data_IF_835975996553
#
_entry.id   IF_835975996553
#
_cell.length_a   1.000
_cell.length_b   1.000
_cell.length_c   1.000
_cell.angle_alpha   90.00
_cell.angle_beta   90.00
_cell.angle_gamma   90.00
#
_symmetry.space_group_name_H-M   'P 1'
#
loop_
_entity.id
_entity.type
_entity.pdbx_description
1 polymer ?
#
# COMPACT_ATOMS: atom_id res chain seq x y z
N UNK A 1 4.27 -84.05 30.18
CA UNK A 1 4.16 -82.31 30.25
C UNK A 1 4.76 -81.69 29.49
N UNK A 2 3.66 -80.62 28.67
CA UNK A 2 4.40 -80.19 27.68
C UNK A 2 4.87 -78.88 27.65
N UNK A 3 5.83 -78.15 27.60
CA UNK A 3 6.59 -76.69 28.16
C UNK A 3 6.42 -75.90 26.85
N UNK A 4 5.32 -75.04 27.27
CA UNK A 4 5.06 -74.07 26.38
C UNK A 4 6.02 -72.66 26.99
N UNK A 5 7.00 -72.38 25.92
CA UNK A 5 8.16 -71.74 26.42
C UNK A 5 7.62 -70.45 25.13
N UNK A 6 7.00 -69.00 25.65
CA UNK A 6 6.20 -67.96 25.08
C UNK A 6 7.61 -67.35 23.93
N UNK A 7 7.76 -67.01 23.08
CA UNK A 7 8.78 -66.23 22.37
C UNK A 7 8.31 -64.64 22.27
N UNK A 8 8.37 -63.90 22.87
CA UNK A 8 7.99 -62.59 23.30
C UNK A 8 9.18 -62.13 22.09
N UNK A 9 8.19 -61.19 21.17
CA UNK A 9 8.98 -60.51 19.82
C UNK A 9 8.98 -59.24 20.55
N UNK A 10 9.98 -58.82 20.56
CA UNK A 10 9.92 -56.89 20.84
C UNK A 10 9.83 -56.85 19.58
N UNK A 11 8.61 -56.34 19.13
CA UNK A 11 9.11 -55.22 17.91
C UNK A 11 9.86 -54.24 17.89
N UNK A 12 10.99 -54.00 17.95
CA UNK A 12 11.45 -52.37 18.37
C UNK A 12 10.85 -51.88 16.86
N UNK A 13 9.81 -50.84 17.62
CA UNK A 13 9.31 -50.00 16.15
C UNK A 13 10.23 -48.92 16.56
N UNK A 14 11.13 -48.63 15.56
CA UNK A 14 12.14 -47.74 15.58
C UNK A 14 11.70 -46.17 14.88
N UNK A 15 10.67 -45.56 15.99
CA UNK A 15 10.40 -44.21 15.64
C UNK A 15 11.07 -43.43 15.36
N UNK A 16 11.23 -43.29 13.87
CA UNK A 16 11.78 -42.42 13.47
C UNK A 16 10.99 -40.83 13.68
N UNK A 17 11.58 -39.99 14.78
CA UNK A 17 11.05 -38.99 14.66
C UNK A 17 11.53 -37.75 13.58
N UNK A 18 10.95 -37.75 12.98
CA UNK A 18 11.15 -36.26 11.58
C UNK A 18 10.85 -35.27 12.54
N UNK A 19 12.11 -34.86 12.71
CA UNK A 19 12.18 -33.47 13.52
C UNK A 19 11.71 -32.57 11.89
N UNK A 20 10.44 -31.92 12.15
CA UNK A 20 10.27 -31.20 10.95
C UNK A 20 11.16 -29.67 11.39
N UNK A 21 12.48 -29.44 10.66
CA UNK A 21 12.73 -28.28 10.73
C UNK A 21 11.75 -26.75 10.44
N UNK A 22 11.86 -26.34 11.75
CA UNK A 22 11.14 -25.17 11.15
C UNK A 22 12.12 -24.41 10.83
N UNK A 23 12.09 -24.01 9.18
CA UNK A 23 12.71 -23.06 8.47
C UNK A 23 12.43 -21.73 9.34
N UNK A 24 13.27 -20.75 9.49
CA UNK A 24 13.32 -19.20 10.54
C UNK A 24 11.82 -18.78 9.10
N UNK A 25 11.10 -17.81 10.06
CA UNK A 25 10.00 -17.61 9.63
C UNK A 25 10.84 -16.55 8.54
N UNK A 26 10.10 -15.91 7.72
CA UNK A 26 10.72 -15.17 6.21
C UNK A 26 10.45 -13.69 7.05
N UNK A 27 11.71 -13.23 6.43
CA UNK A 27 11.30 -11.91 7.50
C UNK A 27 10.60 -10.70 6.22
N UNK A 28 9.24 -10.14 6.24
CA UNK A 28 8.51 -9.15 5.90
C UNK A 28 8.17 -8.28 5.90
N UNK A 29 8.12 -7.12 4.96
CA UNK A 29 8.32 -5.85 5.31
C UNK A 29 7.18 -5.27 4.24
N UNK A 30 6.35 -4.30 4.37
CA UNK A 30 5.38 -3.42 4.08
C UNK A 30 5.92 -1.89 4.07
N UNK A 31 6.28 -1.64 3.07
CA UNK A 31 6.10 -0.14 2.83
C UNK A 31 5.64 1.04 2.42
N UNK A 32 4.23 1.80 2.68
CA UNK A 32 3.54 2.25 1.66
C UNK A 32 4.14 3.89 2.06
N UNK A 33 4.15 4.27 0.79
CA UNK A 33 4.59 5.34 0.67
C UNK A 33 3.08 6.43 -0.02
N UNK A 34 2.80 7.48 0.92
CA UNK A 34 1.33 8.58 0.69
C UNK A 34 1.80 9.05 -0.20
N UNK A 35 3.03 9.64 -0.64
CA UNK A 35 3.55 10.58 -1.67
C UNK A 35 2.82 10.19 -2.89
N UNK A 36 2.82 8.63 -3.41
CA UNK A 36 2.72 8.17 -4.35
C UNK A 36 1.71 7.35 -4.56
N UNK A 37 1.19 7.23 -3.12
CA UNK A 37 -0.21 6.35 -3.21
C UNK A 37 0.50 4.50 -3.56
N UNK A 38 1.65 4.26 -3.30
CA UNK A 38 2.12 3.17 -3.57
C UNK A 38 2.24 2.23 -2.08
N UNK A 39 2.51 0.89 -2.32
CA UNK A 39 2.89 -0.25 -1.54
C UNK A 39 3.91 -1.22 -1.95
N UNK A 40 5.10 -0.94 -1.34
CA UNK A 40 6.13 -2.17 -1.55
C UNK A 40 5.81 -3.35 -0.92
N UNK A 41 5.90 -4.74 -1.04
CA UNK A 41 6.23 -5.84 -0.19
C UNK A 41 7.47 -6.25 -0.45
N UNK A 42 8.01 -6.84 0.38
CA UNK A 42 9.31 -7.18 0.63
C UNK A 42 9.70 -8.45 1.49
N UNK A 43 9.90 -9.53 0.74
CA UNK A 43 10.30 -10.73 1.79
C UNK A 43 11.90 -11.51 1.52
N UNK A 44 12.22 -11.59 2.67
CA UNK A 44 13.72 -11.79 2.74
C UNK A 44 14.21 -11.01 2.04
N UNK A 45 13.90 -9.48 2.50
CA UNK A 45 14.94 -8.30 1.73
C UNK A 45 14.85 -7.88 0.42
N UNK A 46 14.26 -9.43 -0.19
CA UNK A 46 14.02 -8.78 -1.78
C UNK A 46 12.56 -8.26 -1.81
N UNK A 47 12.31 -6.93 -2.39
CA UNK A 47 11.29 -6.71 -3.28
C UNK A 47 10.86 -7.71 -4.09
N UNK A 48 9.71 -8.01 -3.36
CA UNK A 48 8.54 -8.87 -4.27
C UNK A 48 7.33 -8.54 -5.83
N UNK A 49 6.84 -7.00 -5.01
CA UNK A 49 6.24 -6.60 -5.58
C UNK A 49 5.63 -5.44 -5.33
N UNK A 50 5.05 -4.52 -6.22
CA UNK A 50 4.20 -3.08 -6.09
C UNK A 50 2.93 -2.84 -6.52
N UNK A 51 2.09 -2.01 -5.58
CA UNK A 51 1.10 -2.14 -5.94
C UNK A 51 0.27 -0.81 -5.64
N UNK A 52 -0.62 -0.61 -6.27
CA UNK A 52 -1.27 0.76 -6.58
C UNK A 52 -2.10 0.98 -5.00
N UNK A 53 -2.43 1.79 -4.38
CA UNK A 53 -3.27 2.21 -3.25
C UNK A 53 -3.83 3.37 -3.04
N UNK A 54 -4.75 3.07 -2.02
CA UNK A 54 -5.75 4.38 -1.93
C UNK A 54 -5.44 4.95 -0.75
N UNK A 55 -4.92 6.24 -0.63
CA UNK A 55 -5.13 6.47 1.09
C UNK A 55 -5.73 7.65 1.27
N UNK A 56 -5.62 8.78 2.77
CA UNK A 56 -6.34 9.53 3.38
C UNK A 56 -6.54 10.54 2.40
N UNK A 57 -8.10 10.86 2.46
CA UNK A 57 -8.06 11.96 1.42
C UNK A 57 -6.99 13.51 2.23
N UNK A 58 -6.85 13.66 3.76
CA UNK A 58 -6.16 14.47 4.12
C UNK A 58 -4.99 13.85 4.95
N UNK A 59 -3.50 14.33 4.71
CA UNK A 59 -2.41 14.11 5.11
C UNK A 59 -2.55 13.46 6.45
N UNK A 60 -3.28 13.49 7.19
CA UNK A 60 -2.94 12.95 8.57
C UNK A 60 -4.18 12.13 9.08
N UNK A 61 -4.87 11.56 8.05
CA UNK A 61 -5.61 10.65 8.08
C UNK A 61 -5.17 9.30 8.01
N UNK A 62 -4.12 8.98 6.88
CA UNK A 62 -3.30 7.81 7.25
C UNK A 62 -1.94 7.61 8.00
N UNK A 63 -1.89 7.21 8.86
CA UNK A 63 -0.97 7.50 10.11
C UNK A 63 0.38 7.45 9.61
N UNK A 64 1.64 8.11 9.58
CA UNK A 64 2.64 7.83 9.64
C UNK A 64 3.42 7.29 10.56
N UNK A 65 4.12 6.19 10.02
CA UNK A 65 5.16 5.56 11.27
C UNK A 65 5.38 4.05 10.82
N UNK A 66 5.90 3.62 12.31
CA UNK A 66 6.07 1.81 12.42
C UNK A 66 4.85 1.18 13.13
N UNK A 67 4.36 0.42 11.97
CA UNK A 67 3.31 -0.71 12.59
C UNK A 67 3.54 -1.58 12.36
N UNK A 68 2.73 -2.88 12.86
CA UNK A 68 2.59 -4.14 12.74
C UNK A 68 1.14 -4.70 12.44
N UNK A 69 0.94 -5.59 11.42
CA UNK A 69 -0.01 -6.54 11.09
C UNK A 69 -0.57 -7.71 12.61
N UNK A 70 -1.62 -6.78 12.92
CA UNK A 70 -1.87 -7.39 14.32
C UNK A 70 -3.81 -7.91 14.46
N UNK A 71 -3.98 -8.02 12.89
CA UNK A 71 -4.92 -8.77 12.60
C UNK A 71 -5.31 -9.18 11.58
N UNK A 72 -6.15 -10.07 11.26
CA UNK A 72 -6.14 -10.63 9.32
C UNK A 72 -7.41 -11.77 9.58
N UNK A 73 -8.68 -10.35 8.29
CA UNK A 73 -10.01 -11.42 8.46
C UNK A 73 -10.30 -11.21 7.37
N UNK A 74 -10.80 -12.13 6.63
CA UNK A 74 -11.15 -12.72 5.55
C UNK A 74 -13.26 -11.64 5.37
N UNK A 75 -13.66 -11.03 4.43
CA UNK A 75 -14.54 -10.65 4.15
C UNK A 75 -15.30 -9.78 5.27
N UNK A 76 -14.60 -8.86 6.07
CA UNK A 76 -14.92 -8.27 7.34
C UNK A 76 -16.31 -7.39 7.06
N UNK A 77 -17.29 -7.86 8.25
CA UNK A 77 -18.73 -7.11 8.05
C UNK A 77 -18.10 -5.58 7.84
N UNK A 78 -19.17 -4.51 7.25
CA UNK A 78 -18.99 -3.83 7.73
C UNK A 78 -20.20 -2.52 8.38
N UNK A 79 -19.59 -2.76 9.65
CA UNK A 79 -20.70 -2.37 10.32
C UNK A 79 -21.86 -1.07 10.75
N UNK A 80 -20.98 -0.19 10.61
CA UNK A 80 -21.06 1.34 10.57
C UNK A 80 -22.05 1.44 9.21
N UNK A 81 -21.99 0.58 8.24
CA UNK A 81 -23.16 0.28 6.94
C UNK A 81 -24.65 -0.45 7.20
N UNK A 82 -24.10 -1.47 8.43
CA UNK A 82 -24.94 -2.69 8.46
C UNK A 82 -24.68 -3.37 7.00
N UNK A 83 -23.35 -3.61 6.56
CA UNK A 83 -23.11 -4.59 5.57
C UNK A 83 -22.71 -5.33 5.90
N UNK A 84 -23.15 -7.01 5.16
CA UNK A 84 -22.35 -8.53 5.60
C UNK A 84 -21.12 -8.53 4.86
N UNK A 85 -20.08 -8.99 5.49
CA UNK A 85 -19.14 -9.96 4.68
C UNK A 85 -19.15 -10.69 3.71
N UNK A 86 -18.37 -10.37 2.65
CA UNK A 86 -18.50 -10.80 1.03
C UNK A 86 -19.50 -10.45 0.48
N UNK A 87 -19.83 -9.53 0.95
CA UNK A 87 -21.36 -8.44 0.18
C UNK A 87 -20.50 -7.64 -1.02
N UNK A 88 -20.98 -8.12 -2.27
CA UNK A 88 -20.14 -6.73 -3.33
C UNK A 88 -20.37 -5.56 -3.25
N UNK A 89 -21.33 -4.33 -2.52
CA UNK A 89 -21.37 -3.18 -1.87
C UNK A 89 -20.24 -2.94 -0.69
N UNK A 90 -19.84 -3.86 0.09
CA UNK A 90 -18.95 -3.46 1.28
C UNK A 90 -18.07 -3.06 1.29
N UNK A 91 -17.24 -1.84 1.54
CA UNK A 91 -16.40 -1.07 1.30
C UNK A 91 -14.99 -1.81 1.91
N UNK A 92 -15.02 -2.71 2.73
CA UNK A 92 -14.11 -3.16 3.14
C UNK A 92 -13.33 -3.83 2.18
N UNK A 93 -14.09 -4.56 0.99
CA UNK A 93 -13.49 -5.44 0.08
C UNK A 93 -13.57 -7.56 0.90
N UNK A 94 -12.75 -7.37 -0.27
CA UNK A 94 -12.25 -9.20 0.35
C UNK A 94 -11.24 -9.71 1.46
N UNK A 95 -10.83 -8.64 2.05
CA UNK A 95 -9.31 -9.10 2.66
C UNK A 95 -9.38 -7.43 3.97
N UNK A 96 -9.00 -8.05 4.41
CA UNK A 96 -8.95 -7.32 6.09
C UNK A 96 -7.24 -7.42 6.75
N UNK A 97 -6.38 -6.61 6.26
CA UNK A 97 -4.93 -6.06 7.00
C UNK A 97 -4.83 -5.32 8.06
N UNK A 98 -5.57 -5.70 9.45
CA UNK A 98 -5.48 -4.84 10.41
C UNK A 98 -3.57 -4.52 11.09
N UNK A 99 -3.77 -3.03 11.11
CA UNK A 99 -2.66 -2.65 11.55
C UNK A 99 -2.90 -2.07 13.27
N UNK A 100 -1.74 -2.06 14.04
CA UNK A 100 -2.00 -1.29 15.13
C UNK A 100 -1.52 0.36 15.43
N UNK A 101 -2.05 0.58 14.34
CA UNK A 101 -1.86 2.62 14.06
C UNK A 101 -2.67 3.25 15.17
N UNK A 102 -1.88 3.74 16.21
CA UNK A 102 -2.66 5.16 16.86
C UNK A 102 -2.81 3.87 17.83
N UNK A 103 -2.38 2.85 19.00
CA UNK A 103 -2.64 2.14 19.68
C UNK A 103 -3.97 1.08 19.24
N UNK A 104 -4.73 1.01 18.22
CA UNK A 104 -5.76 0.14 17.83
C UNK A 104 -5.08 -1.34 17.45
N UNK A 105 -6.22 -2.08 17.83
CA UNK A 105 -6.24 -3.60 17.74
C UNK A 105 -6.23 -3.97 16.65
N UNK A 106 -5.77 -3.07 15.64
CA UNK A 106 -6.21 -3.76 13.89
C UNK A 106 -7.65 -3.45 13.67
N UNK A 107 -8.74 -2.81 14.04
CA UNK A 107 -10.00 -2.75 13.98
C UNK A 107 -10.17 -1.40 13.67
N UNK A 108 -9.38 -0.22 13.25
CA UNK A 108 -9.88 0.83 13.32
C UNK A 108 -8.82 1.04 11.79
N UNK A 109 -7.67 0.95 11.70
CA UNK A 109 -6.79 0.62 10.58
C UNK A 109 -6.20 -0.59 10.04
N UNK A 110 -6.34 -0.62 8.50
CA UNK A 110 -5.62 -1.78 7.79
C UNK A 110 -5.45 -1.12 6.27
N UNK A 111 -4.59 -2.17 5.69
CA UNK A 111 -4.66 -2.14 3.98
C UNK A 111 -5.84 -3.08 4.20
N UNK A 112 -6.88 -3.01 3.12
CA UNK A 112 -7.98 -4.22 2.88
C UNK A 112 -8.09 -3.59 1.14
N UNK A 113 -9.26 -4.39 1.14
CA UNK A 113 -10.21 -4.20 -0.49
C UNK A 113 -10.41 -3.05 -0.72
N UNK A 114 -11.80 -3.00 -1.89
CA UNK A 114 -12.34 -1.96 -1.51
C UNK A 114 -13.77 -2.75 -2.56
N UNK A 115 -15.02 -1.82 -2.94
CA UNK A 115 -16.21 -1.76 -3.08
C UNK A 115 -15.72 -1.00 -5.01
N UNK A 116 -15.32 0.07 -4.80
CA UNK A 116 -15.21 1.24 -5.97
C UNK A 116 -13.99 1.17 -6.34
N UNK A 117 -13.46 0.40 -7.30
CA UNK A 117 -11.66 0.06 -7.70
C UNK A 117 -10.79 1.43 -8.25
N UNK A 118 -12.52 2.27 -9.15
CA UNK A 118 -11.77 3.90 -9.29
C UNK A 118 -10.70 4.83 -8.27
N UNK A 119 -11.51 4.14 -7.30
CA UNK A 119 -10.52 4.55 -5.72
C UNK A 119 -9.43 4.67 -5.63
N UNK A 120 -8.60 3.56 -6.30
CA UNK A 120 -7.32 3.04 -6.23
C UNK A 120 -6.44 4.46 -6.85
N UNK A 121 -5.35 4.17 -5.97
CA UNK A 121 -4.67 5.73 -6.72
C UNK A 121 -5.01 6.90 -6.06
N UNK A 122 -6.06 7.35 -5.48
CA UNK A 122 -6.52 8.41 -5.17
C UNK A 122 -6.30 8.73 -3.22
N UNK A 123 -6.30 9.85 -3.36
CA UNK A 123 -6.52 10.36 -1.70
C UNK A 123 -7.84 10.28 -1.27
N UNK A 124 -8.33 9.26 -0.98
CA UNK A 124 -10.14 9.41 -0.65
C UNK A 124 -10.36 8.90 0.28
N UNK A 125 -9.59 7.89 1.03
CA UNK A 125 -9.93 7.59 2.37
C UNK A 125 -10.34 8.28 3.87
N UNK A 126 -10.61 7.75 4.65
CA UNK A 126 -10.55 8.11 5.85
C UNK A 126 -9.79 7.92 6.82
N UNK A 127 -8.77 6.71 6.16
CA UNK A 127 -7.08 6.73 7.20
C UNK A 127 -6.72 5.08 6.73
N UNK A 128 -7.41 4.17 6.33
CA UNK A 128 -7.80 3.07 5.82
C UNK A 128 -6.08 3.30 4.74
N UNK A 129 -5.87 2.03 4.15
CA UNK A 129 -5.44 2.01 2.99
C UNK A 129 -6.23 0.79 2.02
N UNK A 130 -6.69 1.05 1.21
CA UNK A 130 -7.44 0.50 0.08
C UNK A 130 -6.63 0.06 -0.86
N UNK A 131 -6.61 -1.43 -1.26
CA UNK A 131 -6.24 -1.82 -2.58
C UNK A 131 -7.55 -2.63 -3.55
N UNK A 132 -6.82 -2.66 -4.75
CA UNK A 132 -8.01 -3.85 -5.88
C UNK A 132 -7.72 -5.07 -4.93
N UNK A 133 -9.11 -5.42 -4.85
CA UNK A 133 -9.72 -7.13 -4.04
C UNK A 133 -8.86 -8.26 -4.51
N UNK A 134 -7.83 -8.27 -6.19
CA UNK A 134 -7.31 -9.46 -6.31
C UNK A 134 -5.68 -9.29 -5.30
N UNK A 135 -5.27 -8.35 -5.34
CA UNK A 135 -3.96 -7.35 -5.01
C UNK A 135 -3.86 -7.97 -3.43
N UNK A 136 -4.85 -7.27 -2.81
CA UNK A 136 -5.31 -7.56 -1.64
C UNK A 136 -4.98 -8.94 -0.90
N UNK A 137 -5.88 -9.43 -1.84
CA UNK A 137 -5.92 -11.46 -1.45
C UNK A 137 -4.48 -11.79 -1.86
N UNK A 138 -3.63 -11.68 -3.02
CA UNK A 138 -2.37 -12.18 -2.92
C UNK A 138 -1.49 -11.37 -1.63
N UNK A 139 -1.79 -10.56 -0.98
CA UNK A 139 -1.26 -10.19 -0.08
C UNK A 139 -1.58 -10.37 1.28
N UNK A 140 -2.73 -10.68 1.03
CA UNK A 140 -3.07 -11.63 2.34
C UNK A 140 -2.58 -12.76 2.48
N UNK A 141 -2.17 -13.68 1.67
CA UNK A 141 -2.14 -15.23 1.65
C UNK A 141 0.02 -14.86 1.43
N UNK A 142 0.34 -13.70 1.53
CA UNK A 142 1.98 -14.05 1.71
C UNK A 142 2.10 -13.38 3.28
N UNK A 143 1.26 -12.48 3.49
CA UNK A 143 1.62 -11.32 5.04
C UNK A 143 1.18 -12.36 6.34
N UNK A 144 2.51 -12.56 6.81
CA UNK A 144 2.12 -13.08 8.29
C UNK A 144 1.66 -12.25 9.31
N UNK A 145 1.00 -12.69 10.36
CA UNK A 145 1.14 -11.70 11.73
C UNK A 145 2.33 -11.13 12.31
N UNK A 146 2.30 -9.73 12.43
CA UNK A 146 3.59 -8.85 13.13
C UNK A 146 4.21 -8.17 11.74
N UNK A 147 4.02 -8.33 10.89
CA UNK A 147 5.06 -8.08 9.38
C UNK A 147 4.73 -6.76 9.80
N UNK A 148 6.34 -5.92 9.44
CA UNK A 148 6.38 -4.55 9.91
C UNK A 148 5.90 -3.81 8.69
N UNK A 149 4.65 -2.84 8.99
CA UNK A 149 4.11 -1.80 8.29
C UNK A 149 4.46 -0.55 8.25
N UNK A 150 5.31 0.03 7.26
CA UNK A 150 5.61 1.27 7.39
C UNK A 150 5.31 2.24 6.37
N UNK A 151 4.40 3.14 7.15
CA UNK A 151 3.54 4.31 6.56
C UNK A 151 4.44 5.41 6.12
N UNK A 152 4.92 5.75 4.98
CA UNK A 152 6.04 7.60 4.84
C UNK A 152 5.04 8.41 3.92
N UNK A 153 5.63 9.49 3.91
CA UNK A 153 5.32 10.14 2.86
C UNK A 153 6.76 11.18 2.28
N UNK A 154 7.51 10.46 1.55
CA UNK A 154 8.76 10.81 1.19
C UNK A 154 9.01 10.64 -0.77
N UNK A 155 9.59 11.55 -1.37
CA UNK A 155 10.39 11.61 -2.55
C UNK A 155 11.23 10.39 -2.74
N UNK A 156 11.61 9.53 -1.52
CA UNK A 156 12.60 8.53 -1.53
C UNK A 156 12.37 7.50 -2.33
N UNK A 157 13.03 6.83 -2.78
CA UNK A 157 12.76 5.24 -3.10
C UNK A 157 12.90 4.08 -2.25
N UNK A 158 11.74 3.47 -2.24
CA UNK A 158 11.66 2.42 -1.08
C UNK A 158 12.89 1.81 -0.60
N UNK A 159 13.37 1.53 -1.03
CA UNK A 159 14.87 0.93 -0.57
C UNK A 159 15.51 2.09 0.43
N UNK A 160 15.61 3.60 -0.05
CA UNK A 160 15.84 4.38 0.66
C UNK A 160 15.28 5.02 2.01
N UNK A 161 13.68 4.45 2.58
CA UNK A 161 13.07 4.71 2.93
C UNK A 161 13.18 3.87 3.89
N UNK A 162 13.20 2.30 3.48
CA UNK A 162 13.71 1.05 4.75
C UNK A 162 14.70 1.61 5.19
N UNK A 163 16.01 2.14 4.34
CA UNK A 163 17.31 2.24 4.86
C UNK A 163 17.08 2.88 6.00
N UNK A 164 16.59 4.11 5.69
CA UNK A 164 16.26 5.17 7.08
C UNK A 164 15.97 4.88 8.19
N UNK A 165 14.76 3.65 8.07
CA UNK A 165 13.78 3.08 9.35
C UNK A 165 14.93 2.22 9.45
N UNK A 166 16.13 1.81 9.59
CA UNK A 166 16.65 0.66 10.16
C UNK A 166 16.51 -1.02 9.10
N UNK A 167 15.88 -0.94 8.10
CA UNK A 167 15.48 -1.95 7.39
C UNK A 167 16.67 -1.89 6.22
N UNK A 168 17.72 -2.86 6.34
CA UNK A 168 18.19 -3.78 4.67
C UNK A 168 17.13 -4.19 4.23
N UNK A 169 17.69 -4.17 2.72
CA UNK A 169 16.36 -4.31 1.82
C UNK A 169 16.98 -4.19 0.30
N UNK A 170 17.33 -5.48 -0.45
CA UNK A 170 17.96 -5.56 -1.72
C UNK A 170 17.02 -5.78 -2.73
N UNK A 171 16.55 -5.25 -3.78
CA UNK A 171 16.11 -5.02 -4.89
C UNK A 171 16.26 -3.22 -5.47
N UNK A 172 16.89 -2.51 -5.88
CA UNK A 172 16.60 -0.96 -6.49
C UNK A 172 16.28 -1.14 -7.75
N UNK A 173 15.63 -2.56 -8.05
CA UNK A 173 14.40 -2.47 -9.79
C UNK A 173 13.72 -1.81 -8.86
N UNK A 174 13.55 -0.65 -8.84
CA UNK A 174 12.04 -0.15 -9.59
C UNK A 174 11.95 -0.59 -10.54
N UNK A 175 10.84 -2.05 -10.66
CA UNK A 175 9.93 -2.30 -11.41
C UNK A 175 10.03 -0.80 -12.04
N UNK A 176 10.06 -0.94 -13.31
CA UNK A 176 9.72 0.46 -14.11
C UNK A 176 8.61 1.01 -13.63
N UNK A 177 8.66 2.06 -12.98
CA UNK A 177 6.67 2.59 -12.59
C UNK A 177 6.12 1.81 -13.75
N UNK A 178 5.20 1.51 -13.82
CA UNK A 178 4.70 0.66 -15.44
C UNK A 178 3.81 2.33 -15.41
N UNK A 179 4.13 3.42 -16.28
CA UNK A 179 4.68 4.78 -16.20
C UNK A 179 2.72 4.76 -16.28
N UNK A 180 2.29 5.40 -15.08
CA UNK A 180 0.73 5.51 -14.51
C UNK A 180 0.42 5.95 -13.60
N UNK A 181 0.49 6.80 -13.27
CA UNK A 181 0.16 7.90 -12.02
C UNK A 181 0.92 8.40 -11.33
N UNK A 182 2.33 8.97 -11.54
CA UNK A 182 2.79 9.99 -10.39
C UNK A 182 1.66 11.19 -10.69
N UNK A 183 1.31 11.08 -9.04
CA UNK A 183 0.47 12.37 -9.15
C UNK A 183 1.33 13.65 -8.43
N UNK A 184 1.39 14.79 -9.36
CA UNK A 184 2.15 15.83 -8.88
C UNK A 184 0.87 16.94 -7.89
N UNK A 185 2.30 17.12 -6.83
CA UNK A 185 0.96 17.87 -5.68
C UNK A 185 2.53 18.80 -5.18
N UNK A 186 1.63 19.78 -4.48
CA UNK A 186 2.83 20.18 -3.43
C UNK A 186 3.96 19.72 -3.00
N UNK A 187 5.07 20.43 -3.01
CA UNK A 187 6.19 19.33 -2.53
C UNK A 187 7.03 18.40 -3.51
N UNK A 188 6.08 18.17 -4.91
CA UNK A 188 6.84 17.67 -6.04
C UNK A 188 7.71 18.79 -6.83
N UNK A 189 8.89 17.77 -7.01
CA UNK A 189 9.75 18.49 -7.93
C UNK A 189 10.15 17.83 -9.36
N UNK A 190 11.04 18.36 -9.86
CA UNK A 190 11.64 17.61 -11.44
C UNK A 190 10.82 17.54 -12.65
N UNK A 191 11.58 17.07 -13.37
CA UNK A 191 10.71 17.28 -14.81
C UNK A 191 9.59 17.29 -15.29
N UNK A 192 8.84 16.37 -14.38
CA UNK A 192 7.34 15.98 -14.92
C UNK A 192 6.56 17.67 -14.44
N UNK A 193 7.50 18.20 -13.26
CA UNK A 193 6.71 19.29 -12.87
C UNK A 193 7.00 20.96 -13.16
N UNK A 194 8.03 20.47 -14.51
CA UNK A 194 8.50 21.62 -15.17
C UNK A 194 7.78 21.28 -16.30
N UNK A 195 7.28 20.23 -17.11
CA UNK A 195 6.31 20.12 -18.05
C UNK A 195 4.68 20.60 -17.44
N UNK A 196 4.13 20.24 -16.39
CA UNK A 196 3.27 20.52 -15.84
C UNK A 196 2.77 22.33 -16.24
N UNK A 197 4.29 23.09 -15.33
CA UNK A 197 4.24 24.23 -15.15
C UNK A 197 3.94 25.08 -16.28
N UNK A 198 5.03 24.46 -17.54
CA UNK A 198 4.81 24.63 -18.87
C UNK A 198 3.32 24.75 -19.52
N UNK A 199 2.82 23.35 -19.45
CA UNK A 199 1.39 22.89 -20.00
C UNK A 199 0.13 24.28 -19.38
N UNK A 200 0.11 24.39 -17.71
CA UNK A 200 -0.51 25.23 -17.13
C UNK A 200 -0.38 26.69 -17.91
N UNK A 201 0.80 26.78 -17.74
CA UNK A 201 0.84 28.15 -18.32
C UNK A 201 0.92 28.94 -19.46
N UNK A 202 1.02 27.68 -20.38
CA UNK A 202 0.16 27.21 -21.95
C UNK A 202 -1.14 27.52 -22.14
N UNK A 203 -1.67 27.16 -20.91
CA UNK A 203 -3.40 26.77 -21.11
C UNK A 203 -3.96 28.00 -20.38
N UNK A 204 -3.16 29.56 -20.13
CA UNK A 204 -3.26 30.52 -19.17
C UNK A 204 -3.57 30.61 -17.58
N UNK A 205 -3.07 29.39 -17.14
CA UNK A 205 -3.12 29.19 -15.53
C UNK A 205 -1.54 29.21 -15.41
N UNK A 206 -1.37 30.44 -15.19
CA UNK A 206 0.11 30.74 -14.42
C UNK A 206 0.57 30.29 -13.31
N UNK A 207 1.69 29.77 -13.39
CA UNK A 207 2.36 29.45 -12.55
C UNK A 207 3.76 30.73 -11.50
N UNK A 208 3.69 31.36 -12.26
CA UNK A 208 4.52 32.19 -11.49
C UNK A 208 6.02 32.17 -12.11
N UNK A 209 6.73 31.36 -12.53
CA UNK A 209 7.57 30.47 -13.17
C UNK A 209 7.59 28.91 -13.40
N UNK A 210 8.49 28.83 -13.88
CA UNK A 210 8.54 27.15 -14.12
C UNK A 210 9.94 27.14 -13.51
N UNK A 211 10.26 26.58 -12.66
CA UNK A 211 11.50 25.83 -11.58
C UNK A 211 11.42 25.12 -11.07
N UNK A 212 10.42 24.13 -11.89
CA UNK A 212 10.45 22.30 -11.89
C UNK A 212 10.09 22.08 -10.34
N UNK A 213 9.58 23.35 -9.01
CA UNK A 213 9.21 23.40 -7.96
C UNK A 213 7.75 23.55 -8.47
N UNK A 214 6.82 22.12 -7.26
CA UNK A 214 5.30 22.27 -7.03
C UNK A 214 5.51 23.04 -5.73
N UNK A 215 5.56 24.87 -6.10
CA UNK A 215 4.86 25.54 -4.93
C UNK A 215 3.33 26.05 -4.63
N UNK A 216 3.43 26.94 -3.89
CA UNK A 216 2.04 27.18 -3.76
C UNK A 216 1.25 27.55 -4.96
N UNK A 217 2.56 28.52 -5.51
CA UNK A 217 1.67 29.12 -7.23
C UNK A 217 1.47 27.76 -8.18
N UNK A 218 2.13 26.98 -8.25
CA UNK A 218 1.52 25.61 -9.11
C UNK A 218 0.60 25.04 -8.70
N UNK A 219 0.22 24.77 -7.32
CA UNK A 219 -1.03 24.37 -6.58
C UNK A 219 -2.08 24.96 -6.70
N UNK A 220 -2.15 26.39 -7.09
CA UNK A 220 -2.83 27.43 -7.20
C UNK A 220 -3.74 27.28 -8.51
N UNK A 221 -2.41 27.06 -9.60
CA UNK A 221 -2.64 27.23 -10.94
C UNK A 221 -3.15 25.65 -11.24
N UNK A 222 -3.11 24.63 -10.63
CA UNK A 222 -3.60 23.48 -10.56
C UNK A 222 -5.28 23.23 -9.78
N UNK A 223 -5.30 23.95 -9.29
CA UNK A 223 -6.38 23.84 -8.84
C UNK A 223 -7.31 24.74 -9.49
N UNK A 224 -7.16 25.99 -9.70
CA UNK A 224 -7.58 26.55 -10.91
C UNK A 224 -8.16 26.18 -12.38
N UNK A 225 -7.17 25.37 -12.72
CA UNK A 225 -7.58 24.65 -14.09
C UNK A 225 -8.41 23.39 -14.07
N UNK A 226 -8.20 22.54 -12.46
CA UNK A 226 -9.45 21.66 -12.23
C UNK A 226 -11.00 22.51 -12.03
N UNK A 227 -10.95 23.15 -11.38
CA UNK A 227 -12.09 24.07 -11.78
C UNK A 227 -12.71 24.09 -12.82
N UNK A 228 -12.20 24.66 -13.83
CA UNK A 228 -11.99 25.42 -14.83
C UNK A 228 -12.55 23.77 -16.05
N UNK A 229 -12.44 22.64 -15.52
CA UNK A 229 -12.37 21.79 -16.12
C UNK A 229 -13.55 20.63 -15.36
N UNK A 230 -14.13 21.28 -14.27
CA UNK A 230 -15.44 19.93 -13.66
C UNK A 230 -14.49 18.84 -13.03
N UNK A 231 -13.26 19.36 -12.86
CA UNK A 231 -12.62 18.05 -12.13
C UNK A 231 -12.61 18.87 -10.54
N UNK A 232 -12.12 17.70 -9.45
CA UNK A 232 -11.92 17.86 -8.14
C UNK A 232 -10.92 18.88 -8.21
N UNK A 233 -11.19 20.31 -7.59
CA UNK A 233 -9.88 20.89 -7.43
C UNK A 233 -9.35 20.81 -6.09
N UNK A 234 -8.43 19.76 -6.19
CA UNK A 234 -7.84 19.47 -4.98
C UNK A 234 -6.22 19.76 -5.09
N UNK A 235 -5.71 20.42 -6.11
CA UNK A 235 -4.36 20.68 -6.09
C UNK A 235 -3.37 19.88 -6.58
N UNK A 236 -3.81 18.83 -6.99
CA UNK A 236 -3.45 17.48 -7.01
C UNK A 236 -3.76 17.02 -8.45
N UNK A 237 -2.53 16.91 -9.32
CA UNK A 237 -1.59 16.19 -10.69
C UNK A 237 -2.35 15.28 -10.61
N UNK A 238 -3.54 14.46 -10.56
CA UNK A 238 -3.58 12.82 -10.95
C UNK A 238 -4.12 12.63 -12.58
N UNK A 239 -4.53 11.38 -13.03
CA UNK A 239 -4.65 10.78 -14.38
C UNK A 239 -6.00 11.18 -14.80
N UNK A 240 -6.70 11.69 -13.87
CA UNK A 240 -7.98 12.54 -14.77
C UNK A 240 -7.60 14.03 -15.19
N UNK A 241 -6.28 14.74 -14.33
CA UNK A 241 -5.85 16.21 -14.50
C UNK A 241 -4.94 16.04 -15.29
N UNK A 242 -3.88 15.18 -15.82
CA UNK A 242 -2.70 14.67 -16.27
C UNK A 242 -3.60 14.92 -17.82
N UNK A 243 -4.94 13.82 -17.83
CA UNK A 243 -5.57 13.36 -19.12
C UNK A 243 -6.38 14.85 -19.71
N UNK A 244 -6.80 15.89 -18.73
CA UNK A 244 -7.56 17.49 -19.02
C UNK A 244 -6.24 17.64 -19.36
N UNK A 245 -5.28 18.13 -19.24
CA UNK A 245 -4.15 18.88 -19.73
C UNK A 245 -3.68 18.51 -20.82
N UNK A 246 -3.73 17.38 -20.88
CA UNK A 246 -2.88 16.63 -22.48
C UNK A 246 -1.34 15.97 -21.87
N UNK A 247 -1.37 15.96 -20.71
CA UNK A 247 0.29 15.20 -20.14
C UNK A 247 0.39 13.84 -20.13
N UNK A 248 1.72 13.54 -21.19
CA UNK A 248 2.09 11.41 -21.40
C UNK A 248 2.20 11.02 -19.32
#
# INVERSE_FOLDING_TARGET
>A
MKKLIVFVLIFAFSFVAFSKTSGAAARQLIIINKANNQLAYYENDNLVKVFIVATGKKASYTPEGKFKVVTKIVNRPYYKGNIKGGDPKNPLGKRWLGINARNTPGNTYAIHGNNDSKSIGKYISAGCIRMYNDDVQWLYDKVGMNTVVLIASSNKSFASIAATNGYKVSGSKSLPVQNTYIFLKKGSSGPQVIELQKRLTKLGYSTKGIDGGFGKNTEMAVRKFQKAKNLTSDGVVGPQTKKALGLK
#
